data_IF_789270630789
#
_entry.id   IF_789270630789
#
_cell.length_a   1.000
_cell.length_b   1.000
_cell.length_c   1.000
_cell.angle_alpha   90.00
_cell.angle_beta   90.00
_cell.angle_gamma   90.00
#
_symmetry.space_group_name_H-M   'P 1'
#
loop_
_entity.id
_entity.type
_entity.pdbx_description
1 polymer ?
#
# COMPACT_ATOMS: atom_id res chain seq x y z
N UNK A 1 4.78 17.52 -17.31
CA UNK A 1 5.95 16.59 -16.62
C UNK A 1 6.33 17.54 -15.19
N UNK A 2 5.24 17.96 -14.55
CA UNK A 2 5.79 18.43 -13.26
C UNK A 2 4.57 18.30 -12.17
N UNK A 3 5.18 17.65 -11.01
CA UNK A 3 4.36 17.58 -9.77
C UNK A 3 4.70 15.85 -9.42
N UNK A 4 5.26 14.71 -10.08
CA UNK A 4 5.64 13.87 -8.73
C UNK A 4 6.37 14.33 -7.26
N UNK A 5 6.41 14.56 -6.56
CA UNK A 5 7.03 14.67 -5.09
C UNK A 5 7.90 14.47 -4.25
N UNK A 6 8.34 12.89 -4.94
CA UNK A 6 9.11 12.28 -4.48
C UNK A 6 10.27 12.11 -4.87
N UNK A 7 11.38 13.02 -3.77
CA UNK A 7 12.84 13.13 -4.26
C UNK A 7 13.22 11.99 -5.37
N UNK A 8 12.35 10.24 -4.45
CA UNK A 8 13.55 9.27 -5.37
C UNK A 8 13.15 9.40 -6.76
N UNK A 9 11.97 9.16 -7.49
CA UNK A 9 11.61 9.19 -8.28
C UNK A 9 12.57 10.00 -8.96
N UNK A 10 13.11 11.21 -9.30
CA UNK A 10 13.90 12.69 -9.66
C UNK A 10 15.14 11.68 -9.52
N UNK A 11 15.85 11.27 -8.64
CA UNK A 11 16.73 10.57 -8.13
C UNK A 11 17.06 9.29 -9.01
N UNK A 12 16.05 8.11 -9.29
CA UNK A 12 15.92 7.21 -9.84
C UNK A 12 16.02 7.39 -11.56
N UNK A 13 15.31 8.63 -11.83
CA UNK A 13 15.27 8.80 -13.34
C UNK A 13 16.41 9.54 -13.69
N UNK A 14 17.28 9.97 -12.84
CA UNK A 14 18.18 10.71 -13.51
C UNK A 14 20.07 9.44 -13.05
N UNK A 15 19.51 8.80 -12.54
CA UNK A 15 20.47 7.94 -12.51
C UNK A 15 20.29 6.58 -13.85
N UNK A 16 19.03 6.22 -13.70
CA UNK A 16 18.44 5.43 -14.97
C UNK A 16 18.89 6.15 -16.40
N UNK A 17 18.77 7.08 -16.70
CA UNK A 17 19.01 8.39 -17.98
C UNK A 17 20.68 8.61 -17.83
N UNK A 18 21.59 8.38 -16.85
CA UNK A 18 22.90 8.19 -16.92
C UNK A 18 23.30 7.14 -17.52
N UNK A 19 22.48 6.01 -16.39
CA UNK A 19 23.07 4.34 -17.01
C UNK A 19 23.05 4.36 -18.11
N UNK A 20 21.58 4.85 -19.27
CA UNK A 20 21.58 4.21 -20.19
C UNK A 20 22.45 5.14 -21.25
N UNK A 21 22.79 6.34 -21.07
CA UNK A 21 24.43 7.11 -21.64
C UNK A 21 25.39 6.22 -21.68
N UNK A 22 25.41 5.33 -20.35
CA UNK A 22 26.76 4.59 -20.12
C UNK A 22 26.99 3.95 -20.56
N UNK A 23 25.52 3.19 -21.77
CA UNK A 23 25.30 1.59 -22.34
C UNK A 23 24.99 0.91 -21.33
N UNK A 24 24.56 0.84 -19.97
CA UNK A 24 23.71 -0.38 -19.51
C UNK A 24 22.12 -0.58 -19.55
N UNK A 25 22.23 -1.48 -19.85
CA UNK A 25 20.89 -2.09 -20.51
C UNK A 25 19.89 -1.50 -19.35
N UNK A 26 18.58 -0.93 -19.80
CA UNK A 26 17.17 -0.60 -18.90
C UNK A 26 16.50 -1.82 -17.84
N UNK A 27 16.31 -2.93 -18.26
CA UNK A 27 16.47 -3.99 -17.36
C UNK A 27 17.24 -3.99 -16.72
N UNK A 28 18.73 -4.40 -16.77
CA UNK A 28 19.91 -4.37 -15.88
C UNK A 28 19.79 -3.49 -14.75
N UNK A 29 19.53 -2.79 -14.88
CA UNK A 29 19.67 -1.05 -14.23
C UNK A 29 18.60 -1.20 -13.06
N UNK A 30 17.33 -1.41 -13.91
CA UNK A 30 16.06 -1.28 -12.84
C UNK A 30 15.81 -2.42 -11.82
N UNK A 31 16.86 -4.06 -12.17
CA UNK A 31 16.78 -5.05 -11.39
C UNK A 31 17.86 -5.09 -10.09
N UNK A 32 18.82 -3.39 -10.14
CA UNK A 32 19.44 -3.53 -8.94
C UNK A 32 18.90 -3.00 -8.26
N UNK A 33 17.68 -1.91 -8.30
CA UNK A 33 16.88 -1.42 -7.02
C UNK A 33 16.38 -2.33 -6.12
N UNK A 34 16.16 -2.53 -5.27
CA UNK A 34 15.64 -3.17 -4.13
C UNK A 34 14.17 -3.58 -4.21
N UNK A 35 14.17 -2.11 -4.43
CA UNK A 35 12.08 -1.63 -4.08
C UNK A 35 11.10 -1.69 -5.25
N UNK A 36 11.92 -2.51 -6.64
CA UNK A 36 11.25 -3.10 -7.66
C UNK A 36 11.15 -4.40 -7.93
N UNK A 37 10.32 -4.94 -7.98
CA UNK A 37 9.83 -6.32 -8.06
C UNK A 37 11.32 -6.88 -9.28
N UNK A 38 11.70 -7.74 -9.02
CA UNK A 38 12.33 -8.50 -10.01
C UNK A 38 11.35 -8.91 -11.41
N UNK A 39 9.89 -9.10 -10.97
CA UNK A 39 8.79 -8.90 -12.45
C UNK A 39 9.00 -8.01 -13.40
N UNK A 40 9.36 -6.73 -12.28
CA UNK A 40 9.25 -5.14 -13.72
C UNK A 40 11.27 -5.59 -14.75
N UNK A 41 12.12 -6.07 -14.25
CA UNK A 41 12.84 -6.28 -14.74
C UNK A 41 12.51 -7.25 -16.16
N UNK A 42 12.13 -8.11 -15.64
CA UNK A 42 12.03 -9.35 -16.51
C UNK A 42 10.73 -8.97 -17.96
N UNK A 43 9.85 -7.91 -17.51
CA UNK A 43 8.95 -7.07 -18.25
C UNK A 43 9.54 -6.67 -19.12
N UNK A 44 10.52 -5.31 -18.51
CA UNK A 44 11.38 -4.71 -20.20
C UNK A 44 12.38 -5.42 -20.47
N UNK A 45 12.52 -6.46 -20.00
CA UNK A 45 13.59 -7.20 -21.38
C UNK A 45 13.10 -7.35 -22.02
N UNK A 46 11.46 -8.48 -21.83
CA UNK A 46 10.95 -8.91 -23.04
C UNK A 46 10.31 -7.56 -23.50
N UNK A 47 10.05 -6.44 -23.05
CA UNK A 47 9.22 -5.64 -24.08
C UNK A 47 10.53 -4.98 -24.75
N UNK A 48 11.41 -4.41 -24.68
CA UNK A 48 12.89 -4.26 -24.82
C UNK A 48 12.95 -5.20 -26.51
N UNK A 49 13.03 -6.90 -26.06
CA UNK A 49 12.57 -7.97 -26.84
C UNK A 49 11.89 -7.77 -28.13
N UNK A 50 10.45 -6.88 -27.63
CA UNK A 50 9.47 -7.12 -28.65
C UNK A 50 9.51 -5.49 -28.86
N UNK A 51 10.15 -4.34 -28.71
CA UNK A 51 9.80 -3.30 -29.13
C UNK A 51 8.25 -2.68 -28.36
N UNK A 52 8.20 -3.12 -27.40
CA UNK A 52 6.55 -3.33 -26.92
C UNK A 52 6.75 -3.12 -25.33
N UNK A 53 7.81 -2.45 -25.09
CA UNK A 53 7.97 -2.14 -23.14
C UNK A 53 7.31 -0.87 -23.12
N UNK A 54 6.72 0.10 -23.83
CA UNK A 54 5.64 0.74 -23.01
C UNK A 54 4.16 0.50 -23.22
N UNK A 55 3.80 -0.55 -23.76
CA UNK A 55 2.37 -1.14 -23.59
C UNK A 55 3.01 -2.30 -22.34
N UNK A 56 3.86 -2.80 -22.26
CA UNK A 56 4.16 -3.81 -21.44
C UNK A 56 4.23 -3.31 -19.78
N UNK A 57 4.87 -2.05 -19.86
CA UNK A 57 5.15 -1.49 -18.60
C UNK A 57 3.32 -0.80 -18.38
N UNK A 58 2.88 -0.41 -19.12
CA UNK A 58 1.15 -0.14 -18.83
C UNK A 58 0.47 -0.84 -18.36
N UNK A 59 0.33 -2.48 -18.66
CA UNK A 59 -0.24 -3.19 -18.44
C UNK A 59 -0.01 -3.78 -16.47
N UNK A 60 1.68 -3.63 -17.06
CA UNK A 60 2.13 -3.90 -15.57
C UNK A 60 1.66 -3.00 -14.95
N UNK A 61 1.81 -1.95 -14.60
CA UNK A 61 0.52 -0.44 -13.96
C UNK A 61 -0.26 -1.00 -13.50
N UNK A 62 -1.40 -0.94 -14.48
CA UNK A 62 -2.69 -1.51 -13.95
C UNK A 62 -2.50 -2.79 -13.50
N UNK A 63 -1.82 -3.97 -13.19
CA UNK A 63 -1.57 -5.01 -12.32
C UNK A 63 -1.52 -4.33 -11.11
N UNK A 64 -0.24 -4.16 -11.43
CA UNK A 64 0.37 -3.44 -9.47
C UNK A 64 -0.99 -2.89 -8.77
N UNK A 65 -1.29 -1.49 -9.78
CA UNK A 65 -2.69 -0.81 -9.33
C UNK A 65 -3.97 -1.51 -8.91
N UNK A 66 -4.21 -2.45 -9.35
CA UNK A 66 -5.57 -3.21 -8.97
C UNK A 66 -4.67 -3.57 -7.89
N UNK A 67 -3.62 -5.03 -7.36
CA UNK A 67 -3.22 -5.65 -6.57
C UNK A 67 -3.30 -4.79 -5.76
N UNK A 68 -2.88 -3.60 -5.93
CA UNK A 68 -2.57 -2.18 -4.33
C UNK A 68 -3.97 -2.03 -3.92
N UNK A 69 -4.54 -1.65 -5.04
CA UNK A 69 -6.63 -1.65 -4.16
C UNK A 69 -6.81 -3.00 -3.36
N UNK A 70 -6.42 -3.75 -4.19
CA UNK A 70 -7.14 -4.87 -3.34
C UNK A 70 -6.63 -5.15 -2.41
N UNK A 71 -5.56 -4.82 -1.76
CA UNK A 71 -4.65 -5.44 -0.37
C UNK A 71 -5.56 -4.17 0.66
N UNK A 72 -5.61 -2.99 -0.07
CA UNK A 72 -6.05 -2.09 1.01
C UNK A 72 -7.83 -2.44 1.21
N UNK A 73 -8.93 -2.74 0.20
CA UNK A 73 -9.64 -3.15 0.72
C UNK A 73 -9.81 -4.17 0.84
N UNK A 74 -9.10 -5.47 1.31
CA UNK A 74 -8.76 -6.23 1.51
C UNK A 74 -8.46 -6.07 3.52
N UNK A 75 -7.91 -4.51 3.81
CA UNK A 75 -7.48 -4.26 5.24
C UNK A 75 -8.79 -3.85 5.81
N UNK A 76 -9.25 -2.83 4.55
CA UNK A 76 -10.65 -2.23 5.00
C UNK A 76 -11.31 -2.98 5.60
N UNK A 77 -11.74 -4.03 4.88
CA UNK A 77 -12.56 -5.23 5.24
C UNK A 77 -12.55 -5.97 6.75
N UNK A 78 -10.98 -5.63 7.46
CA UNK A 78 -10.62 -6.14 8.36
C UNK A 78 -10.41 -5.05 9.20
N UNK A 79 -10.78 -3.85 9.27
CA UNK A 79 -10.78 -2.77 10.07
C UNK A 79 -12.12 -2.47 10.47
N UNK A 80 -13.44 -2.79 9.63
CA UNK A 80 -14.89 -2.59 9.67
C UNK A 80 -15.13 -3.51 11.28
N UNK A 81 -14.76 -4.86 11.30
CA UNK A 81 -15.06 -5.42 12.12
C UNK A 81 -14.13 -5.15 13.26
N UNK A 82 -12.92 -5.16 13.35
CA UNK A 82 -12.37 -4.46 15.01
C UNK A 82 -12.81 -3.04 15.67
N UNK A 83 -13.98 -2.19 14.52
CA UNK A 83 -14.36 -0.95 15.17
C UNK A 83 -15.67 -1.45 15.62
N UNK A 84 -16.33 -2.22 15.07
CA UNK A 84 -17.37 -2.54 15.74
C UNK A 84 -17.12 -3.42 16.89
N UNK A 85 -16.30 -4.24 17.02
CA UNK A 85 -16.14 -4.83 18.38
C UNK A 85 -15.61 -4.00 19.46
N UNK A 86 -14.76 -2.78 19.08
CA UNK A 86 -14.09 -1.31 19.82
C UNK A 86 -15.89 -1.04 20.39
N UNK A 87 -16.31 -0.75 19.39
CA UNK A 87 -17.65 -0.16 19.88
C UNK A 87 -18.58 -0.53 20.55
N UNK A 88 -18.77 -2.00 20.61
CA UNK A 88 -19.82 -2.57 21.41
C UNK A 88 -19.08 -3.25 22.93
N UNK A 89 -17.24 -2.96 22.93
CA UNK A 89 -16.75 -2.60 24.30
C UNK A 89 -17.47 -1.43 24.78
N UNK A 90 -17.13 -0.18 24.23
CA UNK A 90 -17.46 1.05 24.76
C UNK A 90 -18.95 1.06 25.48
N UNK A 91 -19.87 0.53 24.89
CA UNK A 91 -20.90 0.46 25.24
C UNK A 91 -21.63 -0.47 26.38
N UNK A 92 -20.74 -1.56 26.56
CA UNK A 92 -20.84 -2.64 27.83
C UNK A 92 -20.48 -1.87 29.01
N UNK A 93 -19.23 -1.14 28.65
CA UNK A 93 -18.03 -0.23 29.65
C UNK A 93 -19.29 0.59 30.41
N UNK A 94 -19.63 1.78 29.59
CA UNK A 94 -20.40 3.01 30.02
C UNK A 94 -21.78 1.92 30.46
N UNK A 95 -22.39 1.22 30.24
CA UNK A 95 -23.56 0.47 30.98
C UNK A 95 -23.01 -0.09 32.54
N UNK A 96 -21.98 -0.80 32.53
CA UNK A 96 -21.58 -1.37 33.59
C UNK A 96 -21.06 -0.09 34.48
N UNK A 97 -20.51 1.35 34.43
CA UNK A 97 -20.42 2.14 35.08
C UNK A 97 -21.40 3.02 35.40
N UNK A 98 -22.79 2.45 34.29
CA UNK A 98 -24.06 3.49 34.66
C UNK A 98 -24.89 2.73 36.38
N UNK A 99 -24.09 0.97 35.77
CA UNK A 99 -25.24 0.23 36.86
C UNK A 99 -24.63 0.07 37.99
N UNK A 100 -23.35 0.03 38.13
CA UNK A 100 -22.70 0.33 39.68
C UNK A 100 -22.93 1.10 40.45
N UNK A 101 -23.23 2.29 40.01
CA UNK A 101 -24.09 3.11 41.04
C UNK A 101 -25.07 3.32 41.67
N UNK A 102 -25.83 2.55 40.46
CA UNK A 102 -27.34 2.45 41.04
C UNK A 102 -27.74 1.51 42.06
N UNK A 103 -26.52 -0.12 41.75
CA UNK A 103 -26.35 -1.02 42.84
C UNK A 103 -25.78 -0.47 44.64
N UNK A 104 -25.19 0.38 44.38
CA UNK A 104 -24.26 1.08 45.41
C UNK A 104 -25.53 1.76 46.06
N UNK A 105 -26.19 2.39 45.46
CA UNK A 105 -27.44 3.19 45.83
C UNK A 105 -28.97 2.52 46.02
N UNK A 106 -28.58 1.33 45.89
CA UNK A 106 -29.89 0.14 46.54
C UNK A 106 -29.75 -0.20 47.56
N UNK A 107 -28.47 -0.37 47.79
CA UNK A 107 -27.48 -1.49 48.63
C UNK A 107 -27.71 -0.80 50.42
N UNK A 108 -27.88 0.84 49.97
CA UNK A 108 -27.19 1.50 51.11
C UNK A 108 -28.78 2.47 51.67
N UNK A 109 -29.50 1.65 51.34
CA UNK A 109 -31.61 2.01 51.83
C UNK A 109 -32.06 0.78 52.30
N UNK A 110 -31.18 0.05 53.01
CA UNK A 110 -31.24 -1.10 54.12
C UNK A 110 -30.76 -0.81 55.39
#
# INVERSE_FOLDING_TARGET
MQEQGSQLFKEIGQDLAQALQNGRGFSQTIGTYPFFKKELSLIIEYGEVKSKLGSELEIYAEKTWEAFFTRVNRTMNLVQPLVFIFVALIIVLLYAAMLMPMYQNMEVNF
#
